data_IF_939041614643
#
_entry.id   IF_939041614643
#
_cell.length_a   1.000
_cell.length_b   1.000
_cell.length_c   1.000
_cell.angle_alpha   90.00
_cell.angle_beta   90.00
_cell.angle_gamma   90.00
#
_symmetry.space_group_name_H-M   'P 1'
#
loop_
_entity.id
_entity.type
_entity.pdbx_description
1 polymer ?
#
# COMPACT_ATOMS: atom_id res chain seq x y z
N UNK A 1 -15.75 -9.61 3.79
CA UNK A 1 -14.90 -10.64 2.94
C UNK A 1 -13.84 -10.68 3.28
N UNK A 2 -12.41 -11.95 3.54
CA UNK A 2 -11.43 -11.65 3.96
C UNK A 2 -10.51 -10.73 3.10
N UNK A 3 -9.29 -10.05 3.38
CA UNK A 3 -8.43 -9.44 2.63
C UNK A 3 -7.44 -11.07 2.10
N UNK A 4 -7.62 -10.71 0.54
CA UNK A 4 -6.90 -11.64 0.18
C UNK A 4 -7.93 -12.73 -0.96
N UNK A 5 -8.96 -12.77 -0.65
CA UNK A 5 -10.49 -13.07 -1.26
C UNK A 5 -10.64 -13.18 -2.90
N UNK A 6 -9.69 -12.34 -3.51
CA UNK A 6 -10.02 -11.68 -4.60
C UNK A 6 -8.72 -10.11 -4.32
N UNK A 7 -7.78 -10.99 -5.60
CA UNK A 7 -6.53 -10.20 -5.13
C UNK A 7 -6.61 -9.55 -7.06
N UNK A 8 -6.50 -8.45 -6.82
CA UNK A 8 -6.00 -7.69 -7.91
C UNK A 8 -4.70 -7.34 -8.39
N UNK A 9 -4.03 -7.82 -8.65
CA UNK A 9 -2.62 -7.29 -9.02
C UNK A 9 -2.30 -6.77 -10.27
N UNK A 10 -1.82 -5.29 -10.45
CA UNK A 10 -1.42 -4.20 -11.55
C UNK A 10 0.56 -4.71 -11.84
N UNK A 11 0.15 -4.53 -13.33
CA UNK A 11 1.70 -4.63 -14.08
C UNK A 11 1.67 -4.30 -15.17
N UNK A 12 2.95 -3.60 -15.29
CA UNK A 12 2.99 -2.31 -16.63
C UNK A 12 4.50 -3.58 -17.36
N UNK A 13 4.36 -4.86 -17.02
CA UNK A 13 5.35 -6.01 -17.76
C UNK A 13 6.73 -5.83 -17.32
N UNK A 14 7.66 -4.64 -16.32
CA UNK A 14 8.73 -4.35 -16.34
C UNK A 14 9.13 -5.33 -15.22
N UNK A 15 9.88 -5.75 -15.42
CA UNK A 15 10.88 -6.65 -13.30
C UNK A 15 10.19 -5.73 -12.68
N UNK A 16 10.11 -4.66 -12.17
CA UNK A 16 9.62 -4.10 -10.90
C UNK A 16 8.16 -4.39 -10.88
N UNK A 17 7.21 -4.97 -11.79
CA UNK A 17 5.87 -5.38 -11.29
C UNK A 17 6.24 -7.12 -11.07
N UNK A 18 7.16 -7.62 -11.24
CA UNK A 18 7.06 -8.94 -10.89
C UNK A 18 7.01 -9.68 -9.44
N UNK A 19 7.53 -8.33 -8.72
CA UNK A 19 7.24 -8.47 -7.18
C UNK A 19 5.84 -8.18 -7.20
N UNK A 20 5.03 -7.42 -7.13
CA UNK A 20 3.68 -7.14 -6.93
C UNK A 20 3.26 -8.14 -7.66
N UNK A 21 3.46 -8.92 -8.96
CA UNK A 21 2.85 -10.59 -8.90
C UNK A 21 3.11 -11.57 -7.86
N UNK A 22 4.62 -11.59 -7.60
CA UNK A 22 4.87 -13.04 -6.39
C UNK A 22 4.31 -12.68 -4.88
N UNK A 23 4.06 -11.26 -4.59
CA UNK A 23 3.53 -10.74 -3.40
C UNK A 23 1.71 -10.91 -3.20
N UNK A 24 1.27 -10.62 -4.19
CA UNK A 24 -0.25 -10.81 -4.99
C UNK A 24 -0.28 -12.05 -4.88
N UNK A 25 0.19 -12.96 -5.42
CA UNK A 25 -0.13 -14.21 -5.73
C UNK A 25 0.04 -15.17 -4.61
N UNK A 26 1.15 -15.11 -3.83
CA UNK A 26 1.22 -15.39 -2.38
C UNK A 26 0.05 -15.33 -1.62
N UNK A 27 -0.66 -13.95 -1.29
CA UNK A 27 -1.65 -13.49 -0.61
C UNK A 27 -3.06 -14.31 -1.30
N UNK A 28 -2.99 -14.51 -2.40
CA UNK A 28 -4.77 -15.41 -3.17
C UNK A 28 -4.45 -16.44 -2.68
N UNK A 29 -3.10 -17.28 -2.79
CA UNK A 29 -3.18 -18.40 -2.44
C UNK A 29 -3.20 -19.03 -0.57
N UNK A 30 -2.69 -18.11 0.25
CA UNK A 30 -2.49 -18.16 1.54
C UNK A 30 -4.24 -18.04 1.96
N UNK A 31 -5.11 -16.98 1.06
CA UNK A 31 -6.82 -16.84 1.53
C UNK A 31 -7.24 -17.84 0.50
N UNK A 32 -6.46 -18.76 -0.21
CA UNK A 32 -7.77 -19.55 -0.80
C UNK A 32 -8.45 -18.88 -1.78
N UNK A 33 -7.74 -17.43 -2.27
CA UNK A 33 -8.64 -16.46 -2.95
C UNK A 33 -8.18 -16.71 -4.64
N UNK A 34 -8.60 -15.81 -5.20
CA UNK A 34 -8.98 -15.77 -6.72
C UNK A 34 -7.61 -14.90 -7.13
N UNK A 35 -6.83 -15.17 -8.04
CA UNK A 35 -5.79 -13.96 -8.40
C UNK A 35 -6.52 -13.47 -10.16
N UNK A 36 -6.52 -12.24 -10.09
CA UNK A 36 -6.75 -11.52 -10.91
C UNK A 36 -5.33 -10.88 -11.18
N UNK A 37 -4.60 -10.78 -12.74
CA UNK A 37 -3.84 -9.74 -12.80
C UNK A 37 -4.48 -8.72 -14.10
N UNK A 38 -4.08 -7.38 -13.81
CA UNK A 38 -4.56 -6.58 -14.67
C UNK A 38 -3.11 -5.45 -15.48
N UNK A 39 -3.47 -5.42 -17.02
CA UNK A 39 -2.21 -4.67 -17.29
C UNK A 39 -3.33 -3.23 -17.81
N UNK A 40 -2.75 -2.40 -18.13
CA UNK A 40 -3.57 -1.00 -18.34
C UNK A 40 -2.69 -0.78 -20.02
N UNK A 41 -3.58 -0.70 -21.01
CA UNK A 41 -2.49 -0.05 -22.59
C UNK A 41 -3.10 2.11 -22.45
N UNK A 42 -1.76 2.07 -22.29
CA UNK A 42 -1.61 3.63 -22.13
C UNK A 42 -2.52 4.17 -23.59
N UNK A 43 -3.37 5.45 -22.90
CA UNK A 43 -4.07 6.28 -24.66
C UNK A 43 -3.09 6.48 -25.20
N UNK A 44 -1.98 7.48 -24.84
CA UNK A 44 -0.92 8.05 -25.49
C UNK A 44 -0.01 7.22 -27.00
N UNK A 45 -0.57 6.15 -26.96
CA UNK A 45 -0.17 5.50 -28.02
C UNK A 45 -1.65 5.05 -29.10
N UNK A 46 -2.61 5.40 -28.44
CA UNK A 46 -3.61 5.72 -29.70
C UNK A 46 -3.74 7.21 -29.98
N UNK A 47 -3.83 8.27 -29.30
CA UNK A 47 -4.11 9.38 -29.37
C UNK A 47 -2.81 10.59 -29.29
N UNK A 48 -1.96 10.30 -30.46
CA UNK A 48 -0.80 11.21 -30.57
C UNK A 48 -1.27 12.21 -31.85
N UNK A 49 -1.11 13.39 -31.35
CA UNK A 49 -1.97 14.27 -32.88
C UNK A 49 -0.74 14.26 -33.83
N UNK A 50 0.59 14.22 -33.25
CA UNK A 50 1.89 14.14 -34.25
C UNK A 50 1.34 12.61 -35.21
N UNK A 51 0.72 12.35 -34.84
CA UNK A 51 0.22 10.57 -35.89
C UNK A 51 -1.01 10.72 -35.96
N UNK A 52 -1.87 11.66 -37.23
CA UNK A 52 -3.27 11.20 -37.03
C UNK A 52 -3.59 9.91 -37.55
N UNK A 53 -2.40 9.36 -38.63
CA UNK A 53 -3.33 8.41 -39.13
C UNK A 53 -3.07 6.84 -38.55
N UNK A 54 -2.23 6.90 -36.87
CA UNK A 54 -2.58 5.67 -36.31
C UNK A 54 -3.58 5.74 -35.15
N UNK A 55 -4.65 7.41 -35.13
CA UNK A 55 -5.85 7.13 -34.53
C UNK A 55 -6.73 6.54 -34.66
N UNK A 56 -6.87 5.99 -36.08
CA UNK A 56 -7.75 4.73 -36.39
C UNK A 56 -6.97 3.74 -36.60
N UNK A 57 -7.06 2.82 -35.46
CA UNK A 57 -7.01 1.60 -35.67
C UNK A 57 -8.08 1.02 -35.82
N UNK A 58 -8.34 -0.03 -37.32
CA UNK A 58 -9.60 -1.10 -37.19
C UNK A 58 -9.83 -1.60 -36.34
N UNK A 59 -10.92 -2.00 -35.85
CA UNK A 59 -11.59 -2.72 -34.52
C UNK A 59 -10.78 -4.14 -34.21
N UNK A 60 -10.44 -4.82 -35.65
CA UNK A 60 -9.07 -5.66 -35.69
C UNK A 60 -7.96 -5.75 -35.12
N UNK A 61 -7.37 -4.52 -35.25
CA UNK A 61 -6.28 -4.34 -34.73
C UNK A 61 -5.88 -3.90 -33.44
N UNK A 62 -6.91 -3.50 -32.60
CA UNK A 62 -7.21 -3.50 -31.04
C UNK A 62 -7.40 -4.53 -31.16
N UNK A 63 -7.66 -5.29 -30.75
CA UNK A 63 -8.39 -7.14 -30.38
C UNK A 63 -7.25 -8.04 -30.54
N UNK A 64 -6.15 -7.78 -31.64
CA UNK A 64 -5.00 -8.31 -31.68
C UNK A 64 -3.99 -7.85 -30.66
N UNK A 65 -3.60 -6.33 -30.60
CA UNK A 65 -3.19 -5.82 -29.94
C UNK A 65 -3.15 -6.35 -27.74
N UNK A 66 -4.66 -6.21 -28.18
CA UNK A 66 -5.32 -6.69 -26.39
C UNK A 66 -4.64 -8.21 -26.37
N UNK A 67 -5.22 -9.11 -27.28
CA UNK A 67 -5.06 -10.50 -27.31
C UNK A 67 -3.28 -10.63 -27.25
N UNK A 68 -2.39 -10.64 -27.66
CA UNK A 68 -0.81 -10.16 -27.78
C UNK A 68 -0.54 -9.87 -26.07
N UNK A 69 -0.86 -8.99 -26.12
CA UNK A 69 -0.48 -8.30 -24.90
C UNK A 69 -1.21 -8.89 -23.28
N UNK A 70 -2.42 -9.77 -23.63
CA UNK A 70 -3.11 -10.54 -22.07
C UNK A 70 -1.73 -12.26 -22.75
N UNK A 71 -1.41 -12.51 -23.74
CA UNK A 71 -0.75 -13.58 -23.95
C UNK A 71 0.55 -13.41 -23.52
N UNK A 72 1.16 -12.56 -23.28
CA UNK A 72 2.75 -11.62 -22.69
C UNK A 72 2.41 -11.84 -21.23
N UNK A 73 1.08 -11.47 -20.77
CA UNK A 73 1.01 -11.06 -19.23
C UNK A 73 0.83 -12.19 -18.90
N UNK A 74 0.05 -13.41 -19.17
CA UNK A 74 0.02 -14.26 -19.21
C UNK A 74 1.43 -15.49 -18.71
N UNK A 75 2.63 -15.37 -19.66
CA UNK A 75 3.41 -16.20 -20.12
C UNK A 75 4.18 -15.27 -18.63
N UNK A 76 4.23 -13.84 -18.48
CA UNK A 76 4.62 -12.82 -17.47
C UNK A 76 4.33 -13.83 -16.09
N UNK A 77 2.77 -13.99 -15.79
CA UNK A 77 2.61 -14.48 -14.41
C UNK A 77 3.07 -15.98 -14.24
N UNK A 78 3.28 -16.67 -15.27
CA UNK A 78 3.36 -18.39 -15.26
C UNK A 78 4.72 -18.36 -14.84
N UNK A 79 5.74 -17.38 -15.46
CA UNK A 79 6.82 -17.66 -15.37
C UNK A 79 7.58 -16.99 -13.92
N UNK A 80 6.75 -15.75 -13.58
CA UNK A 80 6.79 -15.38 -12.08
C UNK A 80 6.41 -16.24 -10.73
N UNK A 81 5.34 -16.83 -11.12
CA UNK A 81 4.67 -17.66 -10.08
C UNK A 81 4.88 -19.23 -10.18
N UNK A 82 5.48 -19.77 -10.98
CA UNK A 82 5.05 -21.16 -11.49
C UNK A 82 3.57 -21.42 -11.76
N UNK A 83 2.84 -21.03 -11.57
CA UNK A 83 1.47 -21.52 -11.66
C UNK A 83 0.82 -21.97 -13.07
N UNK A 84 0.03 -22.88 -13.30
CA UNK A 84 -0.67 -23.39 -14.36
C UNK A 84 -1.67 -22.46 -15.24
N UNK A 85 -1.53 -22.48 -16.51
CA UNK A 85 -2.24 -21.10 -17.41
C UNK A 85 -3.44 -21.71 -17.39
N UNK A 86 -4.76 -20.67 -17.01
CA UNK A 86 -5.78 -20.42 -16.61
C UNK A 86 -6.57 -20.92 -14.75
N UNK A 87 -5.37 -21.04 -14.19
CA UNK A 87 -5.45 -20.78 -12.33
C UNK A 87 -5.76 -19.44 -11.71
N UNK A 88 -5.01 -18.22 -12.83
CA UNK A 88 -5.69 -16.78 -12.74
C UNK A 88 -6.35 -16.58 -14.16
N UNK A 89 -6.89 -15.35 -14.06
CA UNK A 89 -7.66 -14.15 -14.88
C UNK A 89 -6.60 -13.10 -14.98
N UNK A 90 -6.19 -12.61 -16.47
CA UNK A 90 -5.92 -11.79 -17.35
C UNK A 90 -6.46 -10.67 -17.86
N UNK A 91 -6.58 -9.56 -17.30
CA UNK A 91 -7.80 -8.60 -17.77
C UNK A 91 -6.67 -7.80 -18.37
N UNK A 92 -7.09 -6.80 -19.57
CA UNK A 92 -6.77 -6.03 -20.38
C UNK A 92 -7.61 -4.64 -20.48
N UNK A 93 -7.67 -3.74 -19.95
CA UNK A 93 -8.08 -2.39 -19.59
C UNK A 93 -7.23 -1.33 -20.58
N UNK A 94 -8.09 -0.67 -21.22
CA UNK A 94 -7.01 1.15 -21.65
C UNK A 94 -7.71 1.71 -21.17
N UNK A 95 -6.43 2.99 -21.32
CA UNK A 95 -6.77 4.14 -20.60
C UNK A 95 -5.20 5.03 -20.00
N UNK A 96 -5.84 6.17 -18.98
CA UNK A 96 -4.86 6.16 -17.95
C UNK A 96 -4.53 5.18 -16.68
N UNK A 97 -3.27 4.21 -16.43
CA UNK A 97 -3.19 3.24 -15.91
C UNK A 97 -3.78 3.02 -14.25
N UNK A 98 -3.89 4.45 -13.44
CA UNK A 98 -4.29 4.51 -12.21
C UNK A 98 -5.62 4.17 -12.25
N UNK A 99 -6.51 5.27 -12.92
CA UNK A 99 -8.11 5.09 -13.32
C UNK A 99 -8.82 3.79 -13.76
N UNK A 100 -7.65 3.23 -14.56
CA UNK A 100 -7.89 1.96 -15.51
C UNK A 100 -8.13 0.39 -14.00
N UNK A 101 -6.53 0.50 -13.31
CA UNK A 101 -6.64 -0.23 -12.42
C UNK A 101 -7.68 0.10 -11.32
N UNK A 102 -8.25 1.11 -11.18
CA UNK A 102 -9.34 1.25 -9.87
C UNK A 102 -10.44 0.88 -10.45
N UNK A 103 -10.64 1.29 -11.18
CA UNK A 103 -12.08 0.79 -12.41
C UNK A 103 -12.06 -0.73 -12.41
N UNK A 104 -10.75 -1.49 -13.17
CA UNK A 104 -10.66 -2.82 -13.10
C UNK A 104 -11.10 -4.08 -11.49
N UNK A 105 -10.70 -3.43 -10.60
CA UNK A 105 -10.62 -3.11 -9.05
C UNK A 105 -12.07 -3.39 -8.79
N UNK A 106 -12.61 -2.17 -9.14
CA UNK A 106 -14.57 -2.26 -8.81
C UNK A 106 -14.77 -3.02 -9.13
N UNK A 107 -15.04 -3.36 -10.58
CA UNK A 107 -15.58 -4.11 -11.54
C UNK A 107 -15.58 -5.67 -11.17
N UNK A 108 -14.21 -6.21 -10.46
CA UNK A 108 -14.33 -7.17 -10.40
C UNK A 108 -14.36 -7.71 -8.85
N UNK A 109 -14.80 -6.83 -8.07
CA UNK A 109 -14.88 -6.31 -6.43
C UNK A 109 -13.53 -7.14 -5.78
N UNK A 110 -12.36 -6.18 -6.32
CA UNK A 110 -11.01 -7.04 -5.38
C UNK A 110 -10.87 -6.46 -4.04
N UNK A 111 -10.73 -7.83 -3.22
CA UNK A 111 -10.99 -7.03 -1.71
C UNK A 111 -9.13 -6.77 -1.44
N UNK A 112 -8.20 -6.85 -2.35
CA UNK A 112 -6.94 -6.41 -2.17
C UNK A 112 -6.41 -6.05 -3.56
N UNK A 113 -5.81 -4.48 -4.32
CA UNK A 113 -5.29 -4.54 -5.07
C UNK A 113 -3.82 -4.39 -4.64
N UNK A 114 -2.76 -5.03 -5.36
CA UNK A 114 -1.30 -4.95 -5.58
C UNK A 114 -0.63 -4.40 -6.47
N UNK A 115 0.40 -3.09 -6.43
CA UNK A 115 0.30 -2.21 -7.42
C UNK A 115 2.30 -2.61 -6.86
N UNK A 116 3.29 -2.25 -8.09
CA UNK A 116 4.69 -2.29 -7.79
C UNK A 116 5.19 -1.02 -7.08
N UNK A 117 5.60 -0.61 -6.76
CA UNK A 117 6.60 0.73 -5.72
C UNK A 117 7.23 1.40 -7.06
N UNK A 118 7.39 0.50 -8.06
CA UNK A 118 7.89 1.40 -9.42
C UNK A 118 7.43 0.90 -10.53
N UNK A 119 7.36 1.36 -11.59
CA UNK A 119 7.45 1.21 -13.03
C UNK A 119 7.96 0.89 -13.93
N UNK A 120 8.08 0.83 -15.56
CA UNK A 120 8.90 0.49 -16.34
C UNK A 120 9.83 2.10 -16.67
N UNK A 121 9.56 3.14 -15.56
CA UNK A 121 10.43 4.47 -15.80
C UNK A 121 12.59 4.38 -15.27
N UNK A 122 11.63 3.44 -13.95
CA UNK A 122 12.74 2.98 -13.18
C UNK A 122 13.95 3.90 -12.59
N UNK A 123 12.86 5.44 -11.93
CA UNK A 123 13.59 6.96 -11.41
C UNK A 123 13.85 5.87 -9.85
N UNK A 124 15.07 6.30 -9.66
CA UNK A 124 15.63 6.36 -8.26
C UNK A 124 14.92 5.40 -7.12
N UNK A 125 15.62 4.39 -6.68
CA UNK A 125 15.23 3.56 -5.43
C UNK A 125 14.28 3.60 -4.36
N UNK A 126 13.96 5.23 -4.26
CA UNK A 126 13.37 6.13 -2.74
C UNK A 126 11.97 6.43 -3.43
N UNK A 127 11.63 6.49 -4.84
CA UNK A 127 10.50 7.36 -5.13
C UNK A 127 9.21 6.16 -5.56
N UNK A 128 8.08 6.55 -4.95
CA UNK A 128 6.82 6.29 -5.61
C UNK A 128 6.61 6.40 -6.79
N UNK A 129 5.78 4.97 -7.33
CA UNK A 129 5.38 5.56 -8.91
C UNK A 129 3.88 6.18 -8.65
N UNK A 130 3.86 7.38 -9.73
CA UNK A 130 2.72 7.96 -9.65
C UNK A 130 1.53 7.57 -10.09
N UNK A 131 1.99 5.59 -10.56
CA UNK A 131 0.81 5.25 -10.65
C UNK A 131 0.00 4.50 -9.43
N UNK A 132 1.22 3.90 -8.52
CA UNK A 132 1.07 3.54 -7.34
C UNK A 132 0.27 4.48 -6.50
N UNK A 133 0.75 5.69 -6.29
CA UNK A 133 0.18 6.57 -5.49
C UNK A 133 -1.18 7.18 -6.05
N UNK A 134 -1.71 7.35 -6.72
CA UNK A 134 -2.96 7.46 -7.17
C UNK A 134 -4.32 6.45 -6.74
N UNK A 135 -3.28 5.27 -7.04
CA UNK A 135 -3.87 3.63 -6.68
C UNK A 135 -4.36 3.55 -5.58
N UNK A 136 -3.06 3.66 -4.95
CA UNK A 136 -3.47 3.62 -2.89
C UNK A 136 -4.49 5.09 -2.37
N UNK A 137 -4.21 6.43 -3.49
CA UNK A 137 -5.20 7.36 -2.98
C UNK A 137 -7.09 7.12 -3.32
N UNK A 138 -7.26 6.21 -4.64
CA UNK A 138 -8.51 6.33 -5.11
C UNK A 138 -9.13 4.73 -4.86
N UNK A 139 -8.41 3.39 -4.90
CA UNK A 139 -9.28 2.57 -4.87
C UNK A 139 -10.04 2.38 -3.27
N UNK A 140 -11.16 1.81 -3.44
CA UNK A 140 -12.06 1.21 -2.61
C UNK A 140 -11.57 0.35 -1.51
N UNK A 141 -10.42 -0.55 -1.65
CA UNK A 141 -10.34 -2.09 -1.07
C UNK A 141 -8.89 -1.16 -0.47
N UNK A 142 -8.19 -2.21 0.45
CA UNK A 142 -6.69 -2.18 0.70
C UNK A 142 -5.98 -2.20 -0.52
N UNK A 143 -4.25 -1.15 -0.58
CA UNK A 143 -4.17 -1.74 -1.69
C UNK A 143 -2.40 -2.05 -0.96
N UNK A 144 -1.64 -3.30 -1.40
CA UNK A 144 -0.23 -3.29 -1.03
C UNK A 144 0.20 -2.93 -2.50
N UNK A 145 1.15 -2.06 -1.55
CA UNK A 145 2.63 -1.39 -2.32
C UNK A 145 3.77 -2.40 -2.29
N UNK A 146 4.14 -3.20 -3.13
CA UNK A 146 4.93 -4.25 -3.27
C UNK A 146 6.22 -3.70 -3.42
N UNK A 147 7.33 -4.48 -2.48
CA UNK A 147 8.82 -3.74 -2.72
C UNK A 147 9.42 -4.93 -2.74
N UNK A 148 10.57 -5.33 -3.10
CA UNK A 148 11.84 -6.38 -2.80
C UNK A 148 12.13 -6.09 -0.84
N UNK A 149 12.12 -7.42 -0.56
CA UNK A 149 12.44 -7.15 0.64
C UNK A 149 12.78 -8.44 1.24
N UNK A 150 13.48 -8.66 2.73
CA UNK A 150 14.17 -10.21 3.13
C UNK A 150 12.63 -11.01 3.93
N UNK A 151 12.53 -11.86 3.77
CA UNK A 151 11.24 -12.62 4.41
C UNK A 151 11.70 -12.40 5.85
N UNK A 152 11.37 -11.52 6.70
CA UNK A 152 12.00 -11.59 7.70
C UNK A 152 10.21 -12.67 9.08
N UNK A 153 9.62 -12.22 8.61
CA UNK A 153 8.13 -12.91 9.15
C UNK A 153 7.77 -11.80 10.14
N UNK A 154 8.32 -10.59 9.72
CA UNK A 154 7.85 -9.44 11.10
C UNK A 154 6.69 -8.70 9.99
N UNK A 155 5.94 -7.90 10.94
CA UNK A 155 4.74 -6.94 10.18
C UNK A 155 4.59 -5.78 11.13
N UNK A 156 5.06 -4.41 10.93
CA UNK A 156 4.87 -3.61 11.36
C UNK A 156 3.30 -2.70 11.41
N UNK A 157 3.20 -2.46 12.26
CA UNK A 157 1.70 -1.77 12.43
C UNK A 157 1.43 -0.54 12.94
N UNK A 158 1.74 0.97 12.57
CA UNK A 158 1.27 1.61 12.83
C UNK A 158 -0.20 2.29 13.26
N UNK A 159 -0.23 2.97 15.10
CA UNK A 159 -1.63 3.51 14.79
C UNK A 159 -1.80 4.77 15.19
N UNK A 160 -2.44 5.71 15.03
CA UNK A 160 -2.88 6.79 15.66
C UNK A 160 -4.30 6.52 16.73
N UNK A 161 -4.51 5.29 17.14
CA UNK A 161 -5.35 4.80 17.97
C UNK A 161 -7.25 5.45 17.60
N UNK A 162 -7.11 6.10 16.18
CA UNK A 162 -8.23 6.19 15.53
C UNK A 162 -9.33 4.69 15.42
N UNK A 163 -10.59 4.91 14.67
CA UNK A 163 -11.27 3.93 14.15
C UNK A 163 -10.51 3.26 12.93
N UNK A 164 -10.00 4.54 11.88
CA UNK A 164 -9.36 3.84 11.05
C UNK A 164 -8.03 3.41 11.03
N UNK A 165 -7.43 3.59 11.85
CA UNK A 165 -6.08 2.65 12.54
C UNK A 165 -6.65 1.28 12.93
N UNK A 166 -7.55 1.11 13.53
CA UNK A 166 -8.58 -0.31 14.41
C UNK A 166 -8.58 -1.08 12.85
N UNK A 167 -9.11 -0.33 11.61
CA UNK A 167 -8.94 -1.71 10.47
C UNK A 167 -7.61 -1.98 10.12
N UNK A 168 -6.84 -1.16 10.05
CA UNK A 168 -5.40 -1.62 9.87
C UNK A 168 -4.81 -2.50 11.26
N UNK A 169 -4.88 -2.55 12.12
CA UNK A 169 -4.84 -3.58 13.34
C UNK A 169 -5.31 -4.62 12.79
N UNK A 170 -6.89 -4.71 12.54
CA UNK A 170 -7.52 -5.51 11.81
C UNK A 170 -6.56 -6.87 10.76
N UNK A 171 -6.66 -5.63 9.64
CA UNK A 171 -5.88 -6.32 8.07
C UNK A 171 -4.60 -6.68 8.93
N UNK A 172 -3.80 -6.59 9.34
CA UNK A 172 -2.63 -6.68 10.10
C UNK A 172 -2.54 -8.07 10.59
N UNK A 173 -3.22 -8.21 11.53
CA UNK A 173 -3.82 -9.48 12.49
C UNK A 173 -3.90 -10.69 11.15
N UNK A 174 -5.43 -10.35 10.57
CA UNK A 174 -5.32 -11.32 9.51
C UNK A 174 -4.00 -11.67 8.42
N UNK A 175 -3.36 -10.88 7.86
CA UNK A 175 -2.34 -11.15 7.45
C UNK A 175 -0.94 -11.97 8.13
N UNK A 176 -1.09 -11.42 9.40
CA UNK A 176 -0.08 -12.28 10.69
C UNK A 176 -0.09 -13.91 10.29
N UNK A 177 -1.62 -14.16 10.60
CA UNK A 177 -2.59 -15.20 11.02
C UNK A 177 -2.18 -16.13 9.81
N UNK A 178 -2.55 -15.63 8.18
CA UNK A 178 -2.27 -16.13 7.47
C UNK A 178 -1.06 -16.36 6.96
N UNK A 179 0.33 -16.43 7.10
CA UNK A 179 1.68 -16.04 6.83
C UNK A 179 2.43 -16.99 8.04
N UNK A 180 1.96 -16.56 9.38
CA UNK A 180 2.81 -17.14 10.55
C UNK A 180 3.55 -15.90 10.86
N UNK A 181 3.00 -14.47 10.34
CA UNK A 181 4.00 -13.70 11.08
C UNK A 181 3.94 -13.22 12.27
N UNK A 182 4.85 -12.34 12.94
CA UNK A 182 4.60 -11.33 14.08
C UNK A 182 4.64 -10.27 13.90
N UNK A 183 3.72 -9.62 14.89
CA UNK A 183 3.39 -7.89 14.47
C UNK A 183 4.20 -7.27 15.99
N UNK A 184 4.38 -5.99 15.04
CA UNK A 184 4.60 -5.37 16.18
C UNK A 184 3.82 -4.14 16.74
N UNK A 185 3.01 -3.48 17.12
CA UNK A 185 1.98 -2.47 17.48
C UNK A 185 2.70 -0.96 17.22
N UNK A 186 2.85 -0.19 17.07
CA UNK A 186 3.87 0.96 17.01
C UNK A 186 2.75 2.19 17.13
N UNK A 187 2.95 2.80 17.65
CA UNK A 187 2.75 4.45 18.41
C UNK A 187 3.71 5.60 18.51
N UNK A 188 3.46 6.44 17.50
CA UNK A 188 4.38 7.76 18.17
C UNK A 188 4.03 8.93 18.74
N UNK A 189 4.53 9.30 19.67
CA UNK A 189 4.14 10.21 20.63
C UNK A 189 4.85 11.64 19.93
N UNK A 190 4.07 12.24 19.24
CA UNK A 190 4.44 13.87 18.54
C UNK A 190 4.93 15.35 19.87
N UNK A 191 5.96 15.12 19.94
CA UNK A 191 6.58 16.06 21.17
C UNK A 191 6.83 17.05 20.86
N UNK A 192 6.84 17.52 19.19
CA UNK A 192 7.35 18.82 18.80
C UNK A 192 6.02 19.44 18.42
N UNK A 193 5.50 20.78 18.32
CA UNK A 193 4.44 21.61 17.57
C UNK A 193 4.50 21.23 16.28
N UNK A 194 3.75 20.93 15.49
CA UNK A 194 3.25 20.80 14.13
C UNK A 194 3.67 22.41 13.29
N UNK A 195 5.34 22.07 12.99
CA UNK A 195 5.24 23.63 12.44
C UNK A 195 4.34 24.26 11.73
N UNK A 196 3.52 23.60 10.66
CA UNK A 196 2.01 24.24 10.75
C UNK A 196 1.34 25.06 11.19
N UNK A 197 1.65 24.79 12.77
CA UNK A 197 0.79 25.76 13.92
C UNK A 197 1.92 26.77 14.31
N UNK A 198 2.52 26.67 13.67
CA UNK A 198 4.00 27.69 13.88
C UNK A 198 3.72 29.90 13.05
N UNK A 199 3.17 29.12 11.68
CA UNK A 199 2.87 29.92 10.56
C UNK A 199 2.36 30.99 11.00
N UNK A 200 1.16 30.82 11.47
CA UNK A 200 0.38 31.88 12.62
C UNK A 200 0.89 32.45 13.94
N UNK A 201 2.06 31.99 14.42
CA UNK A 201 2.21 32.58 15.68
C UNK A 201 2.81 33.61 15.76
N UNK A 202 2.51 34.92 16.53
CA UNK A 202 2.95 35.87 16.20
C UNK A 202 4.67 35.53 16.83
N UNK A 203 5.73 36.67 16.12
CA UNK A 203 7.23 36.75 16.22
C UNK A 203 7.22 36.00 17.78
N UNK A 204 7.67 35.50 18.32
CA UNK A 204 8.09 34.97 19.85
C UNK A 204 7.76 34.29 20.34
N UNK A 205 7.11 33.56 19.64
CA UNK A 205 6.09 32.43 19.93
C UNK A 205 7.41 30.98 20.45
N UNK A 206 7.92 31.06 21.74
CA UNK A 206 8.99 30.15 22.19
C UNK A 206 8.01 28.54 21.76
N UNK A 207 9.08 27.99 21.56
CA UNK A 207 8.41 26.33 21.04
C UNK A 207 8.38 25.62 23.02
N UNK A 208 7.48 25.58 23.32
CA UNK A 208 7.34 24.96 24.98
C UNK A 208 7.66 23.19 24.68
N UNK A 209 8.78 23.19 24.83
CA UNK A 209 9.00 21.26 25.05
C UNK A 209 8.13 20.79 26.34
N UNK A 210 7.21 19.93 26.11
CA UNK A 210 6.47 19.78 27.50
C UNK A 210 7.40 19.01 28.39
N UNK A 211 7.37 19.28 29.51
CA UNK A 211 8.14 18.49 30.82
C UNK A 211 8.13 17.15 30.91
N UNK A 212 9.62 15.99 30.54
CA UNK A 212 9.86 15.08 30.34
C UNK A 212 8.95 13.97 31.43
N UNK A 213 8.27 14.60 32.86
CA UNK A 213 7.03 14.35 33.20
C UNK A 213 6.10 13.47 32.08
N UNK A 214 5.32 14.46 31.67
CA UNK A 214 4.43 14.35 30.95
C UNK A 214 4.59 13.58 29.54
N UNK A 215 5.85 13.56 29.25
CA UNK A 215 6.23 12.50 28.18
C UNK A 215 6.15 11.47 28.45
N UNK A 216 6.93 11.17 29.88
CA UNK A 216 6.71 9.81 30.03
C UNK A 216 5.32 9.09 30.69
N UNK A 217 4.47 9.79 31.08
CA UNK A 217 3.23 10.05 31.06
C UNK A 217 2.25 9.51 30.09
N UNK A 218 2.39 9.83 28.85
CA UNK A 218 2.14 9.63 27.78
C UNK A 218 2.74 7.90 26.84
N UNK A 219 3.83 8.23 27.22
CA UNK A 219 4.55 7.03 26.52
C UNK A 219 3.47 5.92 27.48
N UNK A 220 3.77 5.80 28.88
CA UNK A 220 2.72 4.64 29.84
C UNK A 220 1.35 4.40 29.06
N UNK A 221 0.40 5.68 28.95
CA UNK A 221 -0.48 5.44 27.85
C UNK A 221 -0.48 4.74 26.85
N UNK A 222 0.12 5.20 26.22
CA UNK A 222 0.43 4.90 24.39
C UNK A 222 0.70 3.16 24.82
N UNK A 223 1.61 2.86 25.54
CA UNK A 223 2.12 1.46 25.82
C UNK A 223 0.99 0.45 25.86
N UNK A 224 0.16 0.82 27.15
CA UNK A 224 -0.68 0.53 27.80
C UNK A 224 -1.76 0.01 26.86
N UNK A 225 -2.29 1.18 25.77
CA UNK A 225 -3.81 1.62 24.60
C UNK A 225 -2.57 -0.22 23.67
N UNK A 226 -1.27 0.23 23.60
CA UNK A 226 -1.54 -0.83 22.28
C UNK A 226 -1.24 -2.30 22.84
N UNK A 227 -0.84 -2.47 24.51
CA UNK A 227 -1.46 -4.20 25.18
C UNK A 227 -2.55 -4.64 24.65
N UNK A 228 -3.33 -3.23 25.08
CA UNK A 228 -4.60 -3.73 25.24
C UNK A 228 -5.83 -3.87 23.28
N UNK A 229 -5.00 -3.09 22.47
CA UNK A 229 -5.00 -3.63 21.35
C UNK A 229 -4.59 -5.25 20.98
N UNK A 230 -3.63 -5.20 21.55
CA UNK A 230 -3.27 -7.12 20.89
C UNK A 230 -3.82 -7.70 21.23
N UNK A 231 -3.80 -7.42 22.87
CA UNK A 231 -5.12 -8.44 23.95
C UNK A 231 -6.42 -8.61 23.09
N UNK A 232 -6.83 -7.29 22.45
CA UNK A 232 -8.28 -7.45 21.98
C UNK A 232 -8.18 -7.99 20.84
N UNK A 233 -7.73 -8.24 19.66
CA UNK A 233 -7.73 -8.51 18.64
C UNK A 233 -6.82 -9.92 18.68
N UNK A 234 -6.29 -10.33 19.50
CA UNK A 234 -5.56 -11.83 20.08
C UNK A 234 -4.44 -11.99 18.79
N UNK A 235 -3.74 -10.50 18.76
CA UNK A 235 -2.46 -10.50 18.23
C UNK A 235 -1.51 -11.18 18.96
N UNK A 236 -0.06 -12.41 18.36
CA UNK A 236 0.91 -12.26 19.08
C UNK A 236 1.60 -11.53 18.55
N UNK A 237 2.36 -10.52 19.91
CA UNK A 237 3.33 -9.64 18.69
C UNK A 237 4.18 -8.64 20.19
N UNK A 238 4.62 -7.41 19.68
CA UNK A 238 5.38 -6.73 20.46
C UNK A 238 4.40 -5.55 20.66
N UNK A 239 4.51 -4.54 21.73
CA UNK A 239 4.25 -3.02 20.97
C UNK A 239 5.49 -2.38 21.40
N UNK A 240 5.27 -0.88 20.78
CA UNK A 240 6.43 -0.03 20.82
C UNK A 240 6.03 1.37 20.52
N UNK A 241 6.18 2.27 21.38
CA UNK A 241 6.33 3.84 21.61
C UNK A 241 7.66 4.42 21.29
N UNK A 242 7.71 5.40 20.69
CA UNK A 242 8.58 6.22 20.06
C UNK A 242 8.22 7.52 20.22
N UNK A 243 9.10 8.16 20.23
CA UNK A 243 8.98 10.24 20.12
C UNK A 243 9.44 10.79 19.10
N UNK A 244 8.75 10.93 18.46
CA UNK A 244 9.28 12.10 17.27
C UNK A 244 8.01 11.64 16.33
N UNK A 245 8.82 12.31 14.70
CA UNK A 245 7.44 12.83 13.85
C UNK A 245 7.04 11.24 13.04
N UNK A 246 5.70 11.15 13.48
CA UNK A 246 5.07 10.04 12.94
C UNK A 246 5.55 8.97 11.44
N UNK A 247 5.59 9.76 10.71
CA UNK A 247 6.41 8.81 9.53
C UNK A 247 7.61 8.98 9.36
N UNK A 248 8.56 9.56 10.14
CA UNK A 248 10.37 9.24 10.63
C UNK A 248 10.60 7.94 11.21
N UNK A 249 9.23 8.16 12.58
CA UNK A 249 9.98 7.01 13.62
C UNK A 249 9.57 5.67 12.89
N UNK A 250 8.43 5.70 11.94
CA UNK A 250 7.64 4.68 11.39
C UNK A 250 8.69 4.35 10.24
N UNK A 251 9.46 4.90 9.70
CA UNK A 251 10.27 4.11 8.93
C UNK A 251 11.34 4.08 9.22
N UNK A 252 12.00 4.59 10.37
CA UNK A 252 13.27 4.05 11.12
C UNK A 252 12.86 3.23 11.85
N UNK A 253 11.66 2.59 12.98
CA UNK A 253 11.53 1.35 13.09
C UNK A 253 11.64 0.39 12.35
N UNK A 254 10.43 0.59 10.91
CA UNK A 254 10.90 -0.63 9.73
C UNK A 254 12.08 -1.28 9.51
N UNK A 255 13.39 -0.16 9.62
CA UNK A 255 14.55 -0.75 9.31
C UNK A 255 15.30 -1.02 10.74
N UNK A 256 14.86 -0.79 11.50
CA UNK A 256 15.41 -1.39 12.91
C UNK A 256 15.08 -2.56 13.25
N UNK A 257 13.61 -2.82 13.16
CA UNK A 257 13.12 -4.41 13.49
C UNK A 257 13.33 -5.23 12.36
N UNK A 258 13.76 -4.69 10.91
CA UNK A 258 13.90 -5.51 10.06
C UNK A 258 12.62 -5.83 9.30
N UNK A 259 11.77 -4.97 9.35
CA UNK A 259 9.90 -5.42 9.18
C UNK A 259 10.16 -5.60 7.38
N UNK A 260 9.20 -7.22 7.10
CA UNK A 260 8.60 -6.98 5.71
C UNK A 260 8.06 -6.46 5.70
N UNK A 261 6.99 -5.94 6.28
CA UNK A 261 5.71 -5.10 6.17
C UNK A 261 5.26 -4.17 7.24
N UNK A 262 4.97 -2.70 6.12
CA UNK A 262 4.24 -1.76 7.28
C UNK A 262 2.61 -2.26 6.82
N UNK A 263 1.79 -1.80 8.12
CA UNK A 263 0.55 -1.79 7.68
C UNK A 263 0.20 -0.22 8.66
N UNK A 264 -0.31 0.27 7.77
CA UNK A 264 -1.07 1.46 8.10
C UNK A 264 -2.76 1.77 7.41
N UNK A 265 -3.44 2.92 8.16
CA UNK A 265 -4.72 3.16 7.84
C UNK A 265 -4.14 4.51 6.55
N UNK A 266 -4.85 4.41 5.45
CA UNK A 266 -5.05 5.74 4.81
C UNK A 266 -5.29 7.16 5.33
N UNK A 267 -5.75 7.11 6.71
CA UNK A 267 -6.05 8.62 7.22
C UNK A 267 -6.17 8.21 8.98
N UNK A 268 -5.93 8.83 9.34
CA UNK A 268 -5.80 9.34 10.88
C UNK A 268 -6.30 10.40 11.62
N UNK A 269 -6.67 10.46 12.64
CA UNK A 269 -7.61 11.31 13.40
C UNK A 269 -7.72 13.03 12.61
N UNK A 270 -7.19 12.88 12.04
CA UNK A 270 -7.27 14.46 10.85
C UNK A 270 -8.94 14.32 10.48
N UNK A 271 -9.22 13.26 10.10
CA UNK A 271 -10.34 12.79 9.14
C UNK A 271 -11.09 13.77 8.31
N UNK A 272 -9.94 14.20 7.09
CA UNK A 272 -10.13 15.23 6.18
C UNK A 272 -10.38 14.44 4.81
N UNK A 273 -11.74 14.99 4.50
CA UNK A 273 -13.27 14.13 3.02
C UNK A 273 -12.56 13.08 2.35
N UNK A 274 -13.08 12.10 2.21
CA UNK A 274 -13.11 10.84 1.39
C UNK A 274 -12.33 10.73 0.60
N UNK A 275 -11.38 11.68 -0.22
CA UNK A 275 -10.45 11.26 -1.31
C UNK A 275 -9.19 11.73 -0.71
N UNK A 276 -8.64 11.99 0.39
CA UNK A 276 -7.58 12.30 0.92
C UNK A 276 -6.68 11.57 1.69
N UNK A 277 -4.97 11.54 0.61
CA UNK A 277 -4.30 10.44 1.86
C UNK A 277 -3.97 11.28 2.48
N UNK A 278 -3.92 10.76 4.04
CA UNK A 278 -3.12 11.26 4.86
C UNK A 278 -1.48 11.48 5.29
N UNK A 279 -0.95 12.81 5.47
CA UNK A 279 0.43 12.94 5.62
C UNK A 279 1.69 11.48 5.75
N UNK A 280 1.14 11.23 6.86
CA UNK A 280 1.93 10.24 7.09
C UNK A 280 1.90 9.22 6.35
N UNK A 281 1.03 8.49 5.72
CA UNK A 281 0.71 7.55 5.09
C UNK A 281 0.90 7.96 4.13
N UNK A 282 0.91 9.11 2.92
CA UNK A 282 1.51 9.42 1.75
C UNK A 282 3.36 9.22 2.12
N UNK A 283 4.11 9.81 2.97
CA UNK A 283 5.30 9.73 3.62
C UNK A 283 6.29 8.20 3.51
N UNK A 284 4.90 7.74 4.27
CA UNK A 284 5.15 6.14 4.60
C UNK A 284 5.35 5.34 3.10
N UNK A 285 4.03 5.32 2.82
CA UNK A 285 4.28 4.62 1.37
C UNK A 285 5.26 5.30 0.23
N UNK A 286 5.20 6.29 0.17
CA UNK A 286 6.83 6.70 -0.80
C UNK A 286 8.26 6.18 0.00
N UNK A 287 8.34 6.38 1.27
CA UNK A 287 9.95 6.14 1.25
C UNK A 287 10.14 4.55 2.18
N UNK A 288 9.28 3.87 2.54
CA UNK A 288 9.01 2.49 3.31
C UNK A 288 10.34 2.27 2.48
N UNK A 289 11.29 0.60 3.44
CA UNK A 289 12.10 0.00 3.04
C UNK A 289 11.50 -1.26 2.33
N UNK A 290 10.31 -1.46 2.70
CA UNK A 290 9.79 -2.88 2.62
C UNK A 290 7.95 -2.26 2.06
N UNK A 291 7.48 -4.03 1.61
CA UNK A 291 6.20 -3.57 1.26
C UNK A 291 5.11 -2.59 2.01
N UNK A 292 4.32 -2.23 2.13
CA UNK A 292 3.52 -1.18 2.39
C UNK A 292 1.70 -1.74 2.13
N UNK A 293 1.16 -2.00 2.96
CA UNK A 293 -0.05 -2.43 3.20
C UNK A 293 -1.22 -0.98 3.70
N UNK A 294 -1.89 -0.69 2.71
CA UNK A 294 -2.10 1.20 2.89
C UNK A 294 -4.54 0.33 3.10
N UNK A 295 -4.41 0.49 4.20
CA UNK A 295 -5.46 -0.17 5.05
C UNK A 295 -6.65 1.40 4.65
N UNK A 296 -8.22 1.01 4.11
CA UNK A 296 -8.76 2.12 3.59
C UNK A 296 -9.96 1.75 4.49
N UNK A 297 -10.84 2.38 5.58
CA UNK A 297 -11.80 2.29 6.22
C UNK A 297 -12.97 2.23 5.01
N UNK A 298 -13.54 1.28 4.19
CA UNK A 298 -15.07 1.45 4.11
C UNK A 298 -16.11 1.84 4.16
#
# INVERSE_FOLDING_TARGET
MSLGSRVLVATDLSEGADEAIRQGHARALAAGGELVVCHVIPHTLRNNPLFPQRNSPDASGVVDLERRIADVTEERVISVTGRDAGSFRVLIDNGSPDAGIVRTADEVGATLVVVSSRGATGLDRLLLGSVAERVVRYAHCPVLVARSHVATGHILVATDFSEAAETAVVAAGDEARARGAKVTLMHSIDVLPDPAFGLGAPFGASIVIPPKELIDEARAAAVKALEDLLARYHLDGAVLSVEGSAASAILDAARDLPAEEIVLATRGRTGIKRMVLGSVAEKVVAHAPCAVLAVRRV
#
